data_IF_923896972758
#
_entry.id   IF_923896972758
#
_cell.length_a   1.000
_cell.length_b   1.000
_cell.length_c   1.000
_cell.angle_alpha   90.00
_cell.angle_beta   90.00
_cell.angle_gamma   90.00
#
_symmetry.space_group_name_H-M   'P 1'
#
loop_
_entity.id
_entity.type
_entity.pdbx_description
1 polymer ?
#
# COMPACT_ATOMS: atom_id res chain seq x y z
N UNK A 1 -13.30 14.39 30.44
CA UNK A 1 -13.58 15.50 29.55
C UNK A 1 -14.62 15.22 28.78
N UNK A 2 -15.39 16.26 28.89
CA UNK A 2 -16.89 16.18 27.98
C UNK A 2 -16.45 16.46 26.88
N UNK A 3 -15.50 16.38 25.94
CA UNK A 3 -15.76 16.38 23.91
C UNK A 3 -16.16 17.94 24.21
N UNK A 4 -16.42 18.80 24.40
CA UNK A 4 -16.70 19.91 24.02
C UNK A 4 -15.42 20.69 23.49
N UNK A 5 -15.07 21.33 22.50
CA UNK A 5 -13.96 22.15 21.81
C UNK A 5 -14.04 23.20 22.57
N UNK A 6 -12.80 23.85 23.19
CA UNK A 6 -12.96 25.32 23.82
C UNK A 6 -13.83 26.24 23.35
N UNK A 7 -14.26 25.93 21.81
CA UNK A 7 -14.99 27.35 20.83
C UNK A 7 -16.71 26.82 20.98
N UNK A 8 -16.82 25.88 21.26
CA UNK A 8 -18.51 25.61 21.64
C UNK A 8 -18.57 25.03 20.04
N UNK A 9 -17.61 24.18 19.35
CA UNK A 9 -18.25 23.56 17.66
C UNK A 9 -18.58 22.10 18.54
N UNK A 10 -19.99 21.85 17.72
CA UNK A 10 -20.27 20.56 17.71
C UNK A 10 -19.00 19.32 17.50
N UNK A 11 -19.22 18.74 18.37
CA UNK A 11 -18.09 17.58 17.67
C UNK A 11 -18.92 16.22 16.93
N UNK A 12 -17.46 16.27 15.93
CA UNK A 12 -18.72 15.10 14.82
C UNK A 12 -17.52 14.79 14.82
N UNK A 13 -17.59 13.10 14.18
CA UNK A 13 -16.72 11.99 13.22
C UNK A 13 -15.54 12.86 12.54
N UNK A 14 -16.03 13.84 11.47
CA UNK A 14 -15.65 14.43 10.98
C UNK A 14 -14.14 14.74 11.46
N UNK A 15 -14.37 15.19 12.34
CA UNK A 15 -13.33 15.91 13.19
C UNK A 15 -12.39 14.79 14.24
N UNK A 16 -12.97 13.34 14.14
CA UNK A 16 -12.69 12.67 15.10
C UNK A 16 -12.43 13.05 16.64
N UNK A 17 -13.07 13.22 17.13
CA UNK A 17 -13.94 14.13 18.22
C UNK A 17 -15.11 13.88 18.97
N UNK A 18 -16.03 12.68 18.04
CA UNK A 18 -17.21 12.61 18.29
C UNK A 18 -17.25 11.61 19.95
N UNK A 19 -15.52 10.78 19.82
CA UNK A 19 -15.66 9.82 20.68
C UNK A 19 -14.21 10.49 21.65
N UNK A 20 -14.23 10.30 22.95
CA UNK A 20 -12.39 10.09 23.47
C UNK A 20 -11.79 9.34 22.87
N UNK A 21 -10.39 9.22 22.25
CA UNK A 21 -10.27 8.76 21.30
C UNK A 21 -10.16 7.14 22.10
N UNK A 22 -9.42 6.68 23.39
CA UNK A 22 -9.70 5.20 24.13
C UNK A 22 -10.81 4.67 23.83
N UNK A 23 -11.85 5.44 23.53
CA UNK A 23 -13.33 4.77 23.51
C UNK A 23 -13.23 4.28 21.86
N UNK A 24 -13.05 5.28 20.83
CA UNK A 24 -12.85 5.05 19.44
C UNK A 24 -12.18 3.52 18.89
N UNK A 25 -13.36 2.71 18.26
CA UNK A 25 -13.30 1.55 17.91
C UNK A 25 -13.42 1.44 15.91
N UNK A 26 -13.83 2.82 15.50
CA UNK A 26 -13.73 2.64 14.04
C UNK A 26 -13.06 3.98 13.32
N UNK A 27 -12.38 3.86 12.34
CA UNK A 27 -12.11 5.01 11.86
C UNK A 27 -12.93 5.77 10.98
N UNK A 28 -12.90 7.27 11.38
CA UNK A 28 -14.49 7.78 10.68
C UNK A 28 -13.67 9.32 10.18
N UNK A 29 -14.27 10.10 9.36
CA UNK A 29 -13.86 11.19 9.13
C UNK A 29 -13.10 11.67 8.07
N UNK A 30 -12.26 12.71 8.13
CA UNK A 30 -11.50 12.83 7.39
C UNK A 30 -10.62 12.17 7.05
N UNK A 31 -9.88 12.10 5.84
CA UNK A 31 -8.78 10.60 5.91
C UNK A 31 -7.43 11.13 6.41
N UNK A 32 -7.01 12.38 5.84
CA UNK A 32 -5.78 12.75 6.43
C UNK A 32 -5.42 13.24 7.98
N UNK A 33 -6.54 13.56 8.33
CA UNK A 33 -7.17 14.49 10.09
C UNK A 33 -6.50 13.12 10.78
N UNK A 34 -7.79 11.72 10.47
CA UNK A 34 -7.30 10.54 11.19
C UNK A 34 -5.87 10.17 11.45
N UNK A 35 -4.91 10.23 9.93
CA UNK A 35 -4.13 10.06 9.82
C UNK A 35 -2.94 10.07 10.78
N UNK A 36 -2.89 11.60 10.88
CA UNK A 36 -1.95 12.20 11.28
C UNK A 36 -2.26 12.28 12.86
N UNK A 37 -3.50 12.09 13.35
CA UNK A 37 -3.73 12.44 14.55
C UNK A 37 -3.14 10.80 15.26
N UNK A 38 -3.86 9.80 14.88
CA UNK A 38 -3.54 8.09 14.79
C UNK A 38 -2.31 8.08 15.05
N UNK A 39 -1.14 8.59 14.48
CA UNK A 39 0.09 9.16 14.32
C UNK A 39 0.64 9.82 15.69
N UNK A 40 0.54 10.74 15.54
CA UNK A 40 0.60 11.06 17.09
C UNK A 40 -0.04 10.40 18.26
N UNK A 41 -1.08 10.27 18.56
CA UNK A 41 -1.60 9.61 19.51
C UNK A 41 -0.67 7.89 19.65
N UNK A 42 0.01 7.28 18.26
CA UNK A 42 0.53 6.10 18.90
C UNK A 42 2.00 6.58 19.24
N UNK A 43 2.52 7.84 18.95
CA UNK A 43 3.66 8.41 19.68
C UNK A 43 3.33 8.62 20.38
N UNK A 44 2.76 9.10 21.21
CA UNK A 44 2.29 9.44 23.02
C UNK A 44 2.11 8.06 23.74
N UNK A 45 0.79 7.38 23.29
CA UNK A 45 1.15 6.11 23.92
C UNK A 45 2.28 4.85 23.86
N UNK A 46 3.26 5.29 22.84
CA UNK A 46 4.33 4.41 23.20
C UNK A 46 5.28 4.95 24.08
N UNK A 47 5.49 6.48 24.06
CA UNK A 47 6.41 7.10 25.36
C UNK A 47 5.76 7.57 26.33
N UNK A 48 4.68 7.42 26.96
CA UNK A 48 4.20 7.36 27.79
C UNK A 48 3.90 5.92 28.42
N UNK A 49 4.24 4.96 27.64
CA UNK A 49 3.41 3.09 27.88
C UNK A 49 2.48 2.81 28.34
N UNK A 50 1.39 4.27 27.89
CA UNK A 50 0.04 3.58 28.01
C UNK A 50 -0.54 2.64 26.75
N UNK A 51 -0.59 1.51 27.99
CA UNK A 51 -1.59 0.24 27.26
C UNK A 51 -2.89 0.48 26.19
N UNK A 52 -3.66 1.36 27.30
CA UNK A 52 -4.94 1.39 27.24
C UNK A 52 -5.05 2.11 25.58
N UNK A 53 -4.27 3.40 25.58
CA UNK A 53 -4.33 4.37 24.87
C UNK A 53 -3.80 3.51 23.30
N UNK A 54 -2.96 2.58 23.57
CA UNK A 54 -2.28 2.13 22.51
C UNK A 54 -3.21 1.02 21.81
N UNK A 55 -3.74 0.09 22.58
CA UNK A 55 -4.50 -0.67 22.51
C UNK A 55 -6.31 -0.01 21.50
N UNK A 56 -6.47 1.15 21.71
CA UNK A 56 -7.67 1.71 21.50
C UNK A 56 -6.91 2.54 19.68
N UNK A 57 -6.13 2.92 19.83
CA UNK A 57 -4.95 3.09 18.09
C UNK A 57 -5.08 1.86 17.43
N UNK A 58 -4.57 0.34 18.30
CA UNK A 58 -4.57 -0.47 17.26
C UNK A 58 -5.98 -1.21 16.84
N UNK A 59 -6.76 -1.32 17.66
CA UNK A 59 -8.50 -0.97 17.15
C UNK A 59 -8.74 -0.26 16.24
N UNK A 60 -8.64 0.88 16.06
CA UNK A 60 -8.72 1.89 14.77
C UNK A 60 -8.11 1.56 13.61
N UNK A 61 -6.99 1.24 13.93
CA UNK A 61 -5.72 0.28 12.90
C UNK A 61 -5.93 -0.98 12.23
N UNK A 62 -6.90 -1.94 13.34
CA UNK A 62 -7.25 -3.11 12.49
C UNK A 62 -8.80 -2.89 12.22
N UNK A 63 -9.57 -1.92 11.85
CA UNK A 63 -10.75 -1.32 11.55
C UNK A 63 -10.35 -0.96 10.39
N UNK A 64 -9.44 0.09 10.57
CA UNK A 64 -8.89 0.96 8.98
C UNK A 64 -8.20 -0.53 8.12
N UNK A 65 -7.27 -1.07 8.30
CA UNK A 65 -6.70 -2.08 7.71
C UNK A 65 -7.70 -3.29 7.01
N UNK A 66 -8.58 -3.75 7.77
CA UNK A 66 -9.27 -5.14 7.61
C UNK A 66 -11.12 -4.33 6.89
N UNK A 67 -11.21 -2.91 6.80
CA UNK A 67 -12.97 -2.87 6.26
C UNK A 67 -12.76 -1.73 5.53
N UNK A 68 -11.71 -0.79 5.44
CA UNK A 68 -11.60 0.44 4.71
C UNK A 68 -10.12 0.91 4.19
N UNK A 69 -9.26 0.04 3.96
CA UNK A 69 -8.08 -0.17 2.95
C UNK A 69 -8.47 -0.36 1.54
N UNK A 70 -8.10 0.40 1.10
CA UNK A 70 -8.01 0.05 -0.40
C UNK A 70 -6.68 -0.83 -1.38
N UNK A 71 -6.90 -1.65 -2.00
CA UNK A 71 -6.09 -2.63 -2.42
C UNK A 71 -4.56 -1.77 -2.79
N UNK A 72 -4.88 -0.53 -3.61
CA UNK A 72 -3.79 -0.43 -3.35
C UNK A 72 -2.70 0.97 -2.45
N UNK A 73 -3.64 0.95 -1.07
CA UNK A 73 -3.23 1.06 0.23
C UNK A 73 -3.68 2.38 0.55
N UNK A 74 -4.51 3.38 -0.35
CA UNK A 74 -5.39 4.26 -0.15
C UNK A 74 -6.28 4.65 0.42
N UNK A 75 -6.42 5.09 1.40
CA UNK A 75 -7.59 5.45 2.24
C UNK A 75 -8.90 6.64 2.14
N UNK A 76 -9.60 6.56 2.61
CA UNK A 76 -10.87 7.73 2.41
C UNK A 76 -11.67 7.92 0.99
N UNK A 77 -12.89 6.94 1.26
CA UNK A 77 -13.63 6.59 0.37
C UNK A 77 -14.42 7.27 0.08
N UNK A 78 -14.66 8.75 0.54
CA UNK A 78 -15.89 9.14 0.14
C UNK A 78 -15.44 10.89 -0.40
N UNK A 79 -15.44 11.40 -1.20
CA UNK A 79 -14.87 12.70 -1.86
C UNK A 79 -15.65 14.30 -0.79
N UNK A 80 -17.12 13.68 -0.12
CA UNK A 80 -17.50 14.34 0.48
C UNK A 80 -17.00 14.49 2.25
N UNK A 81 -16.57 15.18 2.79
CA UNK A 81 -15.49 15.84 3.77
C UNK A 81 -14.47 14.85 3.76
N UNK A 82 -14.09 14.36 2.41
CA UNK A 82 -11.99 13.93 2.24
C UNK A 82 -11.74 12.69 2.83
N UNK A 83 -13.14 12.14 3.35
CA UNK A 83 -13.09 11.07 4.68
C UNK A 83 -13.33 9.56 4.51
N UNK A 84 -13.40 9.05 5.15
CA UNK A 84 -13.98 7.72 5.59
C UNK A 84 -15.53 7.30 5.25
N UNK A 85 -16.20 6.43 4.73
CA UNK A 85 -17.50 5.55 4.70
C UNK A 85 -17.47 4.59 5.55
N UNK A 86 -18.74 4.26 5.70
CA UNK A 86 -19.06 2.67 6.29
C UNK A 86 -17.86 1.91 5.90
N UNK A 87 -17.61 0.96 6.82
CA UNK A 87 -17.14 -0.48 7.00
C UNK A 87 -17.46 -1.18 5.69
N UNK A 88 -16.65 -1.32 4.65
CA UNK A 88 -16.71 -2.03 3.00
C UNK A 88 -17.22 -1.41 1.93
N UNK A 89 -17.21 0.13 2.54
CA UNK A 89 -17.42 0.99 1.33
C UNK A 89 -16.28 1.46 0.31
N UNK A 90 -15.86 0.52 -0.41
CA UNK A 90 -14.59 0.60 -0.99
C UNK A 90 -14.94 0.77 -2.30
N UNK A 91 -15.63 1.62 -2.94
CA UNK A 91 -16.11 2.03 -4.87
C UNK A 91 -14.96 2.81 -5.54
N UNK A 92 -14.80 2.16 -6.31
CA UNK A 92 -13.68 2.48 -7.59
C UNK A 92 -13.36 3.73 -8.64
N UNK A 93 -14.63 3.89 -8.56
CA UNK A 93 -14.59 4.83 -9.68
C UNK A 93 -14.97 6.28 -8.87
N UNK A 94 -15.31 6.46 -7.47
CA UNK A 94 -16.37 7.67 -6.98
C UNK A 94 -15.38 7.80 -5.67
N UNK A 95 -14.38 7.08 -5.13
CA UNK A 95 -13.63 7.16 -3.89
C UNK A 95 -12.53 8.56 -4.47
N UNK A 96 -12.57 8.87 -3.22
CA UNK A 96 -11.41 10.20 -2.94
C UNK A 96 -10.08 9.64 -3.02
N UNK A 97 -9.38 8.67 -1.72
CA UNK A 97 -8.40 8.24 -1.70
C UNK A 97 -7.18 9.43 -2.15
N UNK A 98 -7.11 10.56 -1.48
CA UNK A 98 -6.34 11.63 -1.32
C UNK A 98 -4.81 11.33 -1.54
N UNK A 99 -3.90 11.86 -2.13
CA UNK A 99 -2.33 11.74 -2.21
C UNK A 99 -2.11 11.92 -0.65
N UNK A 100 -2.24 12.78 0.12
CA UNK A 100 -2.17 13.46 1.32
C UNK A 100 -2.47 12.45 2.55
N UNK A 101 -3.60 11.10 1.95
CA UNK A 101 -3.97 10.60 2.96
C UNK A 101 -2.98 9.56 3.10
N UNK A 102 -2.96 9.05 1.93
CA UNK A 102 -1.77 7.91 1.29
C UNK A 102 -0.82 8.38 2.39
N UNK A 103 -0.21 9.56 2.55
CA UNK A 103 1.27 9.92 3.00
C UNK A 103 0.85 9.78 4.56
N UNK A 104 -0.62 9.92 4.99
CA UNK A 104 -0.90 9.81 6.40
C UNK A 104 -0.80 8.54 7.05
N UNK A 105 -1.13 7.62 5.97
CA UNK A 105 -0.93 6.15 6.44
C UNK A 105 0.26 5.88 6.10
N UNK A 106 1.10 5.78 5.33
CA UNK A 106 3.03 5.73 5.70
C UNK A 106 3.07 6.41 6.76
N UNK A 107 2.54 7.22 7.72
CA UNK A 107 3.21 7.75 8.69
C UNK A 107 2.55 7.20 9.78
N UNK A 108 1.36 6.75 10.05
CA UNK A 108 0.85 5.99 10.78
C UNK A 108 1.20 4.59 11.10
N UNK A 109 1.47 3.86 9.78
CA UNK A 109 1.86 2.41 10.12
C UNK A 109 3.57 3.00 9.99
N UNK A 110 4.89 3.38 9.69
CA UNK A 110 5.86 3.60 10.65
C UNK A 110 5.53 3.72 12.05
N UNK A 111 5.11 4.39 12.29
CA UNK A 111 4.49 4.93 14.30
C UNK A 111 3.78 3.20 14.45
N UNK A 112 2.96 2.78 14.02
CA UNK A 112 2.58 1.13 14.63
C UNK A 112 3.71 0.41 14.67
N UNK A 113 4.92 0.26 13.48
CA UNK A 113 5.83 -0.25 13.60
C UNK A 113 6.95 -0.05 14.78
N UNK A 114 7.53 1.47 14.55
CA UNK A 114 8.07 1.47 15.71
C UNK A 114 8.07 1.49 17.23
N UNK A 115 6.11 1.09 17.54
CA UNK A 115 5.97 0.91 18.50
C UNK A 115 5.90 -1.04 18.75
N UNK A 116 6.14 -1.65 18.06
CA UNK A 116 5.96 -2.82 17.97
C UNK A 116 6.67 -4.00 17.49
N UNK A 117 7.71 -3.50 16.84
CA UNK A 117 8.68 -4.20 15.63
C UNK A 117 7.68 -5.50 15.04
N UNK A 118 6.49 -5.03 14.62
CA UNK A 118 5.46 -6.17 13.72
C UNK A 118 5.36 -5.64 12.53
N UNK A 119 6.39 -6.60 11.31
CA UNK A 119 6.11 -6.31 9.61
C UNK A 119 5.10 -6.21 9.18
N UNK A 120 3.95 -6.01 9.56
CA UNK A 120 2.49 -6.04 9.39
C UNK A 120 1.98 -4.76 9.24
N UNK A 121 2.72 -3.98 9.98
CA UNK A 121 2.49 -2.53 9.74
C UNK A 121 3.56 -1.96 8.20
N UNK A 122 4.91 -2.44 7.79
CA UNK A 122 5.84 -2.03 6.75
C UNK A 122 4.90 -3.04 5.83
N UNK A 123 4.03 -3.93 5.63
CA UNK A 123 3.33 -4.44 4.53
C UNK A 123 2.60 -3.56 3.88
N UNK A 124 1.22 -2.70 4.79
CA UNK A 124 0.90 -1.64 4.07
C UNK A 124 1.40 -0.23 4.42
N UNK A 125 2.55 -0.12 4.70
CA UNK A 125 3.33 1.21 3.79
C UNK A 125 4.44 0.97 2.76
N UNK A 126 4.37 -0.21 2.68
CA UNK A 126 5.10 -0.63 1.30
C UNK A 126 3.96 -0.63 0.13
N UNK A 127 3.03 -1.11 0.73
CA UNK A 127 1.83 -1.52 -0.65
C UNK A 127 1.42 -0.16 -0.75
N UNK A 128 0.90 1.11 0.30
CA UNK A 128 0.70 2.43 0.21
C UNK A 128 1.66 3.16 -0.48
N UNK A 129 3.04 3.08 0.08
CA UNK A 129 4.29 3.76 -0.99
C UNK A 129 4.22 3.66 -2.45
N UNK A 130 4.39 2.47 -2.79
CA UNK A 130 4.84 1.92 -4.33
C UNK A 130 3.36 2.16 -5.15
N UNK A 131 2.01 1.64 -4.28
CA UNK A 131 0.98 1.84 -5.39
C UNK A 131 0.26 3.90 -4.87
N UNK A 132 -0.85 3.36 -3.96
CA UNK A 132 -1.24 4.56 -3.81
C UNK A 132 -0.35 6.27 -3.44
N UNK A 133 0.77 5.87 -2.85
CA UNK A 133 1.17 7.04 -2.87
C UNK A 133 1.68 7.91 -4.21
N UNK A 134 2.79 6.61 -4.71
CA UNK A 134 3.99 6.98 -5.69
C UNK A 134 2.81 7.55 -6.88
N UNK A 135 1.72 6.92 -7.12
CA UNK A 135 0.69 7.46 -8.30
C UNK A 135 0.14 8.38 -8.00
N UNK A 136 0.41 9.24 -6.87
CA UNK A 136 0.36 10.60 -6.67
C UNK A 136 1.10 11.60 -7.57
N UNK A 137 2.27 11.38 -7.69
CA UNK A 137 2.92 12.11 -8.73
C UNK A 137 3.52 11.73 -10.22
N UNK A 138 3.77 12.39 -11.32
CA UNK A 138 3.66 12.38 -12.40
C UNK A 138 5.33 11.68 -12.43
N UNK A 139 5.85 10.46 -13.84
CA UNK A 139 6.87 10.51 -14.24
C UNK A 139 7.74 11.72 -14.24
N UNK A 140 7.02 12.64 -14.63
CA UNK A 140 8.57 13.98 -14.76
C UNK A 140 8.34 14.81 -13.68
N UNK A 141 7.38 14.15 -12.28
CA UNK A 141 7.51 14.70 -11.06
C UNK A 141 6.97 16.11 -11.10
N UNK A 142 6.59 16.93 -12.07
CA UNK A 142 5.93 18.04 -12.15
C UNK A 142 4.56 18.42 -12.15
N UNK A 143 3.73 17.13 -12.06
CA UNK A 143 2.47 16.70 -12.14
C UNK A 143 1.94 15.88 -10.86
N UNK A 144 0.77 16.27 -9.83
CA UNK A 144 0.20 15.63 -9.03
C UNK A 144 -1.70 15.04 -8.95
N UNK A 145 -1.60 14.24 -8.47
CA UNK A 145 -3.18 13.85 -8.48
C UNK A 145 -3.45 14.29 -6.59
N UNK A 146 -4.73 15.24 -6.37
CA UNK A 146 -5.12 15.27 -5.36
C UNK A 146 -6.28 14.38 -5.03
N UNK A 147 -6.78 14.31 -5.53
CA UNK A 147 -8.05 12.88 -5.54
C UNK A 147 -7.34 11.59 -5.93
N UNK A 148 -6.88 10.83 -6.14
CA UNK A 148 -6.66 9.66 -6.89
C UNK A 148 -7.69 8.47 -6.56
N UNK A 149 -8.63 8.31 -7.22
CA UNK A 149 -9.21 7.10 -7.53
C UNK A 149 -9.11 5.81 -8.33
N UNK A 150 -9.56 4.54 -7.85
CA UNK A 150 -8.83 3.17 -8.28
C UNK A 150 -9.58 3.03 -9.65
N UNK A 151 -10.24 3.86 -10.29
CA UNK A 151 -10.40 3.43 -11.56
C UNK A 151 -11.06 5.05 -12.04
N UNK A 152 -11.35 5.24 -13.42
CA UNK A 152 -11.58 6.76 -13.85
C UNK A 152 -12.35 6.18 -15.60
N UNK A 153 -13.32 6.87 -16.00
CA UNK A 153 -14.58 6.81 -16.97
C UNK A 153 -13.08 7.34 -18.03
N UNK A 154 -12.18 8.26 -17.73
CA UNK A 154 -11.03 9.07 -18.70
C UNK A 154 -11.51 10.72 -18.16
N UNK A 155 -10.53 11.50 -18.27
CA UNK A 155 -10.44 12.82 -18.26
C UNK A 155 -10.16 13.17 -17.28
N UNK A 156 -9.46 12.27 -15.72
CA UNK A 156 -8.70 12.61 -14.44
C UNK A 156 -7.33 12.34 -14.86
N UNK A 157 -6.70 13.58 -14.66
CA UNK A 157 -5.15 13.65 -14.84
C UNK A 157 -4.32 14.14 -14.13
N UNK A 158 -3.17 14.16 -13.81
CA UNK A 158 -1.97 14.79 -12.68
C UNK A 158 -2.29 16.19 -13.73
N UNK A 159 -2.68 16.81 -12.39
CA UNK A 159 -1.92 18.90 -12.41
C UNK A 159 -0.93 18.92 -11.72
N UNK A 160 -0.81 20.03 -12.49
CA UNK A 160 0.83 21.36 -11.96
C UNK A 160 0.50 21.88 -10.62
N UNK A 161 -0.82 22.24 -10.28
CA UNK A 161 -0.98 22.62 -9.27
C UNK A 161 -2.72 22.84 -8.73
N UNK A 162 -2.79 23.20 -7.79
CA UNK A 162 -4.38 23.19 -7.39
C UNK A 162 -4.73 24.46 -6.30
N UNK A 163 -5.86 24.80 -6.43
CA UNK A 163 -5.76 25.91 -5.74
C UNK A 163 -6.14 25.99 -4.22
N UNK A 164 -5.78 24.43 -3.81
CA UNK A 164 -5.38 23.85 -2.10
C UNK A 164 -4.35 23.32 -2.12
N UNK A 165 -3.27 23.72 -2.81
CA UNK A 165 -2.09 23.08 -2.87
C UNK A 165 -1.36 21.62 -1.77
N UNK A 166 -2.20 21.57 -0.67
CA UNK A 166 -1.33 20.60 0.26
C UNK A 166 -1.20 18.94 -0.04
N UNK A 167 -1.34 18.49 -1.40
CA UNK A 167 -0.74 17.03 -1.96
C UNK A 167 0.72 17.40 -2.52
N UNK A 168 0.90 18.43 -3.37
CA UNK A 168 2.47 18.61 -3.98
C UNK A 168 3.52 19.03 -2.85
N UNK A 169 2.95 19.99 -1.80
CA UNK A 169 3.82 20.22 -0.98
C UNK A 169 3.99 19.05 0.40
N UNK A 170 3.42 18.11 0.53
CA UNK A 170 3.15 17.33 0.92
C UNK A 170 3.83 16.10 0.57
N UNK A 171 3.85 15.86 -0.85
CA UNK A 171 4.92 15.00 -1.11
C UNK A 171 6.40 15.64 -1.30
N UNK A 172 6.46 16.67 -1.64
CA UNK A 172 7.64 17.23 -1.56
C UNK A 172 8.50 16.80 -0.18
N UNK A 173 7.60 17.34 0.99
CA UNK A 173 7.97 17.11 2.81
C UNK A 173 8.59 15.55 2.57
N UNK A 174 7.51 14.69 2.29
CA UNK A 174 7.55 13.32 2.52
C UNK A 174 8.76 12.88 2.04
N UNK A 175 9.00 12.70 0.03
CA UNK A 175 9.77 12.35 -0.02
C UNK A 175 11.11 12.06 0.63
N UNK A 176 11.42 13.38 1.15
CA UNK A 176 12.67 13.66 1.82
C UNK A 176 12.75 12.30 3.34
N UNK A 177 11.77 11.89 3.72
CA UNK A 177 11.66 11.11 5.00
C UNK A 177 11.80 9.75 4.86
N UNK A 178 11.84 9.13 3.47
CA UNK A 178 11.59 7.96 3.18
C UNK A 178 12.58 7.07 3.58
N UNK A 179 14.03 7.78 3.40
CA UNK A 179 15.26 7.06 3.75
C UNK A 179 15.21 6.07 5.24
N UNK A 180 14.77 7.08 5.79
CA UNK A 180 14.58 6.89 7.45
C UNK A 180 13.51 5.66 8.21
N UNK A 181 12.89 4.92 6.33
CA UNK A 181 11.87 4.25 6.95
C UNK A 181 12.64 2.76 6.80
N UNK A 182 14.00 2.83 5.97
CA UNK A 182 14.49 1.62 5.58
C UNK A 182 15.09 0.53 6.55
N UNK A 183 15.46 0.81 7.67
CA UNK A 183 15.81 0.56 8.47
C UNK A 183 15.31 0.95 9.72
N UNK A 184 15.67 -0.12 10.84
CA UNK A 184 15.45 0.55 12.24
C UNK A 184 16.48 -0.30 13.21
N UNK A 185 16.54 -0.04 14.56
CA UNK A 185 17.50 -0.61 15.46
C UNK A 185 16.16 -0.18 16.89
N UNK A 186 16.45 -1.60 17.52
CA UNK A 186 16.30 -1.46 18.82
C UNK A 186 17.48 -2.13 19.66
N UNK A 187 17.76 -1.63 20.28
CA UNK A 187 18.98 -1.98 20.96
C UNK A 187 20.16 -3.15 19.59
N UNK A 188 20.47 -3.97 19.44
CA UNK A 188 20.76 -5.21 18.84
C UNK A 188 20.57 -5.65 17.88
N UNK A 189 19.17 -5.43 17.84
CA UNK A 189 17.82 -6.02 16.89
C UNK A 189 18.32 -4.55 15.58
N UNK A 190 18.52 -5.14 14.37
CA UNK A 190 18.27 -4.31 13.09
C UNK A 190 17.21 -4.66 12.29
N UNK A 191 16.50 -3.84 11.92
CA UNK A 191 15.46 -4.46 11.10
C UNK A 191 15.70 -3.51 9.51
N UNK A 192 15.75 -4.26 8.77
CA UNK A 192 15.56 -4.14 7.48
C UNK A 192 14.61 -4.29 6.54
N UNK A 193 13.04 -3.22 6.85
CA UNK A 193 11.93 -2.86 6.87
C UNK A 193 12.09 -3.00 4.56
N UNK A 194 12.41 -1.90 4.30
CA UNK A 194 12.08 -1.50 2.76
C UNK A 194 13.42 -2.25 1.78
N UNK A 195 13.63 -2.63 0.77
CA UNK A 195 14.08 -3.08 -0.11
C UNK A 195 14.45 -1.72 -0.84
N UNK A 196 16.03 -1.27 -0.15
CA UNK A 196 15.91 0.23 -1.79
C UNK A 196 17.24 -0.02 -1.65
N UNK A 197 17.81 0.14 -3.01
CA UNK A 197 19.71 0.07 -3.44
C UNK A 197 19.89 1.25 -2.72
N UNK A 198 21.20 1.03 -2.33
CA UNK A 198 21.53 2.07 -1.32
C UNK A 198 23.03 2.00 0.07
N UNK A 199 23.32 2.94 0.78
CA UNK A 199 24.27 2.51 1.53
C UNK A 199 24.09 2.85 2.72
N UNK A 200 24.14 2.70 3.88
CA UNK A 200 23.55 3.37 5.09
C UNK A 200 24.71 2.96 6.12
N UNK A 201 25.16 3.54 6.83
CA UNK A 201 26.01 3.72 8.31
C UNK A 201 24.83 3.72 9.72
N UNK A 202 24.79 2.68 10.51
CA UNK A 202 24.13 2.81 11.31
C UNK A 202 24.96 2.55 13.18
N UNK A 203 24.39 2.88 13.72
CA UNK A 203 24.93 2.77 15.33
C UNK A 203 24.13 1.55 16.46
N UNK A 204 24.79 0.24 16.09
CA UNK A 204 24.03 -0.63 16.77
C UNK A 204 25.22 -1.55 18.45
N UNK A 205 24.33 -0.65 19.23
CA UNK A 205 25.36 -0.28 20.44
C UNK A 205 26.16 0.46 20.22
N UNK A 206 27.37 -0.20 20.39
CA UNK A 206 28.87 0.58 20.44
C UNK A 206 29.52 0.44 18.94
N UNK A 207 28.76 -0.48 17.99
CA UNK A 207 29.36 -0.46 16.68
C UNK A 207 28.36 -0.33 16.39
N UNK A 208 29.72 0.28 14.52
CA UNK A 208 29.05 0.86 13.34
C UNK A 208 29.25 0.32 12.46
N UNK A 209 28.20 0.16 11.76
CA UNK A 209 27.95 -1.09 11.35
C UNK A 209 27.27 -0.40 9.81
N UNK A 210 27.89 -0.51 8.69
CA UNK A 210 27.68 0.07 7.29
C UNK A 210 26.83 -1.36 6.85
N UNK A 211 25.75 -1.58 6.25
CA UNK A 211 24.37 -1.84 5.44
C UNK A 211 24.90 -1.60 3.50
N UNK A 212 25.08 -2.23 2.85
CA UNK A 212 24.84 -2.02 1.81
C UNK A 212 23.78 -2.61 0.87
N UNK A 213 22.53 -2.31 0.43
CA UNK A 213 21.68 -2.95 -0.19
C UNK A 213 21.94 -2.72 -2.06
N UNK A 214 21.75 -4.23 -2.49
CA UNK A 214 22.10 -3.76 -3.87
C UNK A 214 21.01 -4.41 -4.19
N UNK A 215 19.77 -4.11 -5.18
CA UNK A 215 18.65 -4.92 -5.53
C UNK A 215 18.31 -4.12 -6.52
N UNK A 216 17.11 -4.57 -7.59
CA UNK A 216 16.06 -4.27 -7.97
C UNK A 216 14.66 -4.42 -7.87
N UNK A 217 14.36 -4.57 -6.60
CA UNK A 217 13.39 -4.47 -5.95
C UNK A 217 12.35 -3.00 -6.26
N UNK A 218 11.33 -2.78 -6.37
CA UNK A 218 10.08 -3.91 -6.65
C UNK A 218 10.01 -4.88 -7.80
N UNK A 219 10.98 -4.69 -8.94
CA UNK A 219 11.24 -5.27 -10.47
C UNK A 219 11.56 -7.28 -10.29
N UNK A 220 12.05 -6.95 -9.25
CA UNK A 220 12.48 -8.32 -8.96
C UNK A 220 12.71 -8.42 -7.88
N UNK A 221 12.83 -10.23 -6.88
CA UNK A 221 12.88 -10.42 -5.49
C UNK A 221 14.15 -10.76 -4.86
N UNK A 222 14.86 -10.37 -5.45
CA UNK A 222 16.60 -10.36 -5.33
C UNK A 222 17.31 -9.70 -4.35
N UNK A 223 17.54 -9.64 -3.74
CA UNK A 223 18.13 -8.51 -2.22
C UNK A 223 19.20 -8.80 -2.17
N UNK A 224 20.45 -8.28 -2.09
CA UNK A 224 21.86 -8.61 -1.37
C UNK A 224 22.37 -7.57 -0.51
N UNK A 225 22.73 -7.90 0.54
CA UNK A 225 22.78 -7.22 1.82
C UNK A 225 24.81 -7.15 2.53
N UNK A 226 25.25 -6.69 1.84
CA UNK A 226 26.24 -6.29 2.12
C UNK A 226 26.97 -5.64 3.90
N UNK A 227 27.20 -6.80 4.61
CA UNK A 227 27.44 -6.24 6.35
C UNK A 227 28.83 -6.03 6.42
N UNK A 228 29.17 -3.98 7.09
CA UNK A 228 30.58 -4.59 7.01
C UNK A 228 30.35 -3.52 8.69
N UNK A 229 30.87 -4.34 9.81
CA UNK A 229 31.00 -4.10 10.88
C UNK A 229 32.26 -3.27 10.94
N UNK A 230 32.73 -2.02 11.69
CA UNK A 230 34.10 -1.72 12.05
C UNK A 230 34.59 -2.70 12.93
N UNK A 231 34.34 -3.49 14.20
CA UNK A 231 34.81 -4.36 14.46
C UNK A 231 33.92 -5.74 14.71
N UNK A 232 34.37 -6.83 14.91
CA UNK A 232 33.30 -8.05 14.80
C UNK A 232 32.81 -7.54 15.90
N UNK A 233 30.95 -8.16 16.11
CA UNK A 233 30.62 -8.31 16.97
C UNK A 233 28.91 -8.35 16.71
N UNK A 234 28.63 -9.08 17.71
CA UNK A 234 26.89 -10.24 18.20
C UNK A 234 26.01 -9.14 18.08
N UNK A 235 25.13 -8.94 16.78
CA UNK A 235 24.01 -8.40 16.74
C UNK A 235 22.45 -9.26 15.93
N UNK A 236 21.55 -9.18 15.76
CA UNK A 236 20.65 -9.80 15.20
C UNK A 236 20.36 -9.04 14.10
N UNK A 237 20.47 -9.25 12.69
CA UNK A 237 20.01 -8.93 11.27
C UNK A 237 18.50 -9.67 11.27
N UNK A 238 17.27 -8.56 11.03
CA UNK A 238 16.01 -8.90 10.86
C UNK A 238 15.45 -8.72 9.79
N UNK A 239 15.68 -9.48 8.75
CA UNK A 239 14.94 -8.96 7.01
C UNK A 239 13.40 -9.09 7.08
N UNK A 240 13.14 -8.46 6.44
CA UNK A 240 11.45 -8.48 6.13
C UNK A 240 11.00 -9.26 5.57
N UNK A 241 10.01 -10.13 5.59
CA UNK A 241 9.31 -11.33 4.37
C UNK A 241 8.16 -10.26 4.40
N UNK A 242 8.13 -9.84 3.47
CA UNK A 242 6.70 -8.98 2.96
C UNK A 242 5.39 -10.20 2.57
N UNK A 243 4.72 -9.36 2.89
CA UNK A 243 3.41 -9.74 3.19
C UNK A 243 2.78 -10.68 2.06
N UNK A 244 2.87 -9.88 0.59
CA UNK A 244 3.06 -10.81 -0.61
C UNK A 244 3.79 -12.09 -0.90
N UNK A 245 4.80 -12.30 -0.30
CA UNK A 245 5.50 -13.31 -0.26
C UNK A 245 5.20 -14.20 0.91
N UNK A 246 4.30 -14.07 1.68
CA UNK A 246 3.57 -14.98 2.89
C UNK A 246 2.02 -15.49 2.64
N UNK A 247 1.61 -15.33 1.68
CA UNK A 247 0.70 -15.11 0.73
C UNK A 247 -0.56 -14.57 0.95
N UNK A 248 -0.10 -13.28 1.68
CA UNK A 248 -1.14 -12.01 1.91
C UNK A 248 -0.94 -10.90 1.37
N UNK A 249 -1.94 -10.44 0.79
CA UNK A 249 -1.85 -8.97 0.22
C UNK A 249 -2.21 -8.28 0.73
N UNK A 250 -2.49 -7.85 2.25
CA UNK A 250 -2.94 -6.87 3.38
C UNK A 250 -2.83 -7.93 4.47
N UNK A 251 -3.10 -7.46 5.47
CA UNK A 251 -2.48 -7.87 7.04
C UNK A 251 -4.37 -8.15 7.54
N UNK A 252 -4.85 -8.53 6.59
CA UNK A 252 -6.40 -8.74 7.09
C UNK A 252 -6.90 -10.33 5.93
N UNK A 253 -8.34 -10.23 6.08
CA UNK A 253 -9.06 -10.58 4.64
C UNK A 253 -9.47 -10.07 4.15
N UNK A 254 -9.35 -8.93 4.00
CA UNK A 254 -10.12 -7.52 3.15
C UNK A 254 -9.94 -8.32 1.71
N UNK A 255 -8.61 -8.88 1.51
CA UNK A 255 -8.07 -9.07 0.01
C UNK A 255 -7.12 -10.43 0.01
N UNK A 256 -7.53 -11.56 -0.68
CA UNK A 256 -6.90 -12.66 -0.38
C UNK A 256 -6.99 -12.79 -2.26
N UNK A 257 -5.53 -13.91 -1.98
CA UNK A 257 -5.05 -14.19 -3.65
C UNK A 257 -6.27 -15.72 -3.79
N UNK A 258 -6.58 -15.48 -5.06
CA UNK A 258 -7.14 -16.88 -5.75
C UNK A 258 -6.52 -17.72 -6.77
N UNK A 259 -4.99 -17.66 -6.63
CA UNK A 259 -4.08 -18.50 -7.18
C UNK A 259 -3.31 -19.14 -6.16
N UNK A 260 -3.48 -20.65 -6.36
CA UNK A 260 -2.86 -21.53 -5.68
C UNK A 260 -1.40 -21.22 -5.35
N UNK A 261 -0.63 -20.57 -6.01
CA UNK A 261 0.71 -20.10 -5.93
C UNK A 261 1.45 -20.15 -4.87
N UNK A 262 2.44 -20.45 -3.67
CA UNK A 262 3.29 -20.47 -3.14
C UNK A 262 4.84 -19.89 -2.97
N UNK A 263 4.46 -18.48 -3.29
CA UNK A 263 5.82 -17.80 -3.18
C UNK A 263 7.38 -18.45 -2.68
N UNK A 264 8.37 -19.02 -2.99
CA UNK A 264 9.22 -19.21 -2.06
C UNK A 264 10.16 -18.45 -1.89
N UNK A 265 10.58 -18.36 -0.19
CA UNK A 265 11.30 -16.80 0.31
C UNK A 265 12.69 -17.92 0.66
N UNK A 266 14.04 -17.52 0.25
CA UNK A 266 15.15 -18.00 0.63
C UNK A 266 16.34 -17.17 1.06
N UNK A 267 16.52 -17.61 2.47
CA UNK A 267 17.57 -16.22 3.00
C UNK A 267 19.12 -17.19 2.97
N UNK A 268 20.27 -16.37 2.63
CA UNK A 268 21.23 -17.14 2.49
C UNK A 268 22.18 -16.16 3.21
N UNK A 269 23.45 -16.53 4.15
CA UNK A 269 24.55 -15.61 4.59
C UNK A 269 25.70 -16.14 4.22
N UNK A 270 26.62 -15.95 3.66
CA UNK A 270 27.86 -16.18 2.81
C UNK A 270 27.43 -17.31 1.74
N UNK A 271 26.53 -17.38 1.65
CA UNK A 271 26.08 -18.23 0.33
C UNK A 271 25.38 -19.91 0.91
N UNK A 272 25.49 -19.89 2.41
CA UNK A 272 25.12 -21.23 3.05
C UNK A 272 23.41 -20.67 3.73
N UNK A 273 22.47 -21.39 3.21
CA UNK A 273 21.38 -21.64 3.77
C UNK A 273 20.96 -21.34 5.10
N UNK A 274 20.01 -20.34 5.88
CA UNK A 274 19.81 -20.58 6.87
C UNK A 274 18.46 -21.17 6.79
N UNK A 275 18.54 -21.69 8.40
CA UNK A 275 17.31 -22.34 9.04
C UNK A 275 16.41 -21.25 9.42
N UNK A 276 14.75 -21.41 8.16
CA UNK A 276 14.05 -20.49 8.85
C UNK A 276 13.72 -20.34 10.20
N UNK A 277 13.92 -18.98 10.50
CA UNK A 277 13.24 -18.97 12.08
C UNK A 277 12.91 -17.57 11.99
N UNK A 278 11.61 -16.56 12.44
CA UNK A 278 10.75 -15.78 11.99
C UNK A 278 10.77 -14.85 13.22
N UNK A 279 10.27 -13.86 13.89
CA UNK A 279 9.82 -13.09 14.34
C UNK A 279 9.37 -12.06 14.06
N UNK A 280 7.88 -12.13 14.17
CA UNK A 280 6.94 -10.89 13.93
C UNK A 280 7.13 -10.49 12.52
N UNK A 281 7.04 -11.35 10.91
CA UNK A 281 7.26 -11.35 9.86
C UNK A 281 8.71 -11.03 9.61
N UNK A 282 9.83 -11.10 10.67
CA UNK A 282 11.09 -10.85 9.97
C UNK A 282 11.69 -12.30 9.65
N UNK A 283 12.72 -12.96 8.85
CA UNK A 283 13.64 -13.67 9.19
C UNK A 283 14.33 -13.30 10.08
N UNK A 284 15.11 -14.22 11.13
CA UNK A 284 15.39 -13.96 12.26
C UNK A 284 17.33 -14.13 12.14
N UNK A 285 18.53 -13.19 11.69
CA UNK A 285 19.81 -13.89 11.90
C UNK A 285 20.89 -13.54 12.99
N UNK A 286 20.57 -14.24 13.80
CA UNK A 286 21.41 -14.11 15.22
C UNK A 286 22.71 -14.29 15.06
N UNK A 287 24.35 -13.57 14.98
CA UNK A 287 25.44 -14.29 14.86
C UNK A 287 26.34 -13.19 15.05
N UNK A 288 27.80 -13.70 15.54
CA UNK A 288 28.36 -12.62 15.10
C UNK A 288 28.58 -12.34 13.43
N UNK A 289 29.14 -10.24 13.42
CA UNK A 289 28.94 -10.67 11.98
C UNK A 289 30.42 -9.79 12.48
N UNK A 290 31.11 -9.97 11.05
CA UNK A 290 32.57 -9.44 10.14
C UNK A 290 32.52 -8.73 9.01
N UNK A 291 33.59 -7.92 8.78
CA UNK A 291 33.56 -7.20 7.76
C UNK A 291 33.44 -8.32 6.35
N UNK A 292 32.70 -8.09 5.65
CA UNK A 292 32.23 -8.43 4.41
C UNK A 292 31.38 -9.99 4.47
N UNK A 293 30.71 -10.25 5.66
CA UNK A 293 29.69 -10.83 5.58
C UNK A 293 28.01 -10.14 4.66
N UNK A 294 27.74 -11.71 4.21
CA UNK A 294 26.82 -11.29 2.64
C UNK A 294 25.46 -11.83 3.09
N UNK A 295 24.27 -11.03 3.46
CA UNK A 295 22.79 -11.84 3.08
C UNK A 295 22.39 -11.34 2.07
N UNK A 296 21.66 -12.58 1.04
CA UNK A 296 20.68 -12.84 -0.06
C UNK A 296 19.57 -13.27 0.25
N UNK A 297 18.75 -12.44 0.36
CA UNK A 297 17.14 -12.66 0.05
C UNK A 297 16.57 -12.91 -1.03
N UNK A 298 15.88 -13.67 -2.08
CA UNK A 298 15.32 -14.47 -2.92
C UNK A 298 14.26 -14.82 -2.89
N UNK A 299 13.46 -14.08 -3.32
CA UNK A 299 11.59 -14.42 -3.18
C UNK A 299 11.27 -14.20 -4.70
N UNK A 300 10.59 -15.45 -4.95
CA UNK A 300 9.53 -15.58 -6.06
C UNK A 300 8.19 -14.66 -6.35
N UNK A 301 8.18 -13.96 -7.52
CA UNK A 301 7.44 -12.52 -7.22
C UNK A 301 6.07 -13.13 -8.74
N UNK A 302 5.98 -14.47 -8.92
CA UNK A 302 4.71 -14.60 -9.91
C UNK A 302 3.51 -13.35 -9.64
N UNK A 303 3.33 -13.09 -11.08
CA UNK A 303 1.60 -12.42 -11.29
C UNK A 303 0.71 -13.01 -10.94
N UNK A 304 -0.23 -12.29 -9.82
CA UNK A 304 -1.14 -12.96 -9.01
C UNK A 304 -2.33 -12.23 -9.01
N UNK A 305 -3.63 -13.07 -9.19
CA UNK A 305 -5.18 -12.65 -9.16
C UNK A 305 -5.33 -12.26 -7.10
N UNK A 306 -5.88 -11.18 -7.15
CA UNK A 306 -6.58 -10.54 -5.95
C UNK A 306 -7.84 -10.60 -6.08
N UNK A 307 -8.47 -11.48 -5.18
CA UNK A 307 -10.26 -10.85 -4.98
C UNK A 307 -10.67 -10.13 -3.82
N UNK A 308 -11.50 -9.54 -3.38
CA UNK A 308 -11.84 -8.68 -1.91
C UNK A 308 -12.91 -9.68 -1.64
N UNK A 309 -12.48 -9.34 -0.06
CA UNK A 309 -13.84 -9.86 0.77
C UNK A 309 -15.49 -9.06 0.22
N UNK A 310 -16.11 -10.47 -0.41
CA UNK A 310 -17.29 -10.66 -0.62
C UNK A 310 -18.64 -9.41 0.17
N UNK A 311 -18.39 -8.78 0.89
CA UNK A 311 -18.20 -7.53 1.51
C UNK A 311 -18.64 -6.19 1.06
N UNK A 312 -16.95 -6.37 0.27
CA UNK A 312 -17.05 -4.98 -0.93
C UNK A 312 -17.91 -5.33 -1.79
N UNK A 313 -18.69 -4.95 -1.89
CA UNK A 313 -20.09 -5.23 -3.04
C UNK A 313 -19.57 -4.17 -4.10
N UNK A 314 -18.89 -3.39 -3.87
CA UNK A 314 -18.06 -2.72 -5.12
C UNK A 314 -17.41 -3.83 -6.52
N UNK A 315 -16.64 -4.47 -5.30
CA UNK A 315 -15.51 -5.80 -6.22
C UNK A 315 -15.74 -7.07 -6.64
N UNK A 316 -17.66 -6.86 -6.29
CA UNK A 316 -18.06 -8.56 -6.63
C UNK A 316 -17.78 -8.70 -8.31
N UNK A 317 -17.02 -9.71 -8.16
CA UNK A 317 -16.97 -10.70 -9.32
C UNK A 317 -15.96 -9.85 -10.17
N UNK A 318 -15.05 -8.93 -9.59
CA UNK A 318 -14.09 -8.65 -10.10
C UNK A 318 -12.43 -9.32 -9.62
N UNK A 319 -11.54 -9.20 -10.44
CA UNK A 319 -10.27 -9.09 -9.65
C UNK A 319 -9.35 -8.40 -9.69
N UNK A 320 -7.77 -8.06 -8.99
CA UNK A 320 -7.05 -7.30 -9.44
C UNK A 320 -5.61 -8.04 -9.79
N UNK A 321 -4.73 -7.52 -10.95
CA UNK A 321 -3.39 -8.35 -10.73
C UNK A 321 -2.82 -7.51 -9.93
N UNK A 322 -1.32 -8.42 -9.23
CA UNK A 322 -0.58 -8.17 -8.56
C UNK A 322 1.00 -8.58 -8.51
N UNK A 323 1.74 -8.43 -8.52
CA UNK A 323 3.20 -8.86 -8.79
C UNK A 323 4.14 -8.41 -8.10
N UNK A 324 4.51 -9.15 -6.88
CA UNK A 324 5.29 -8.97 -5.59
C UNK A 324 4.35 -7.58 -4.83
N UNK A 325 5.48 -6.51 -4.91
CA UNK A 325 4.16 -5.59 -3.74
C UNK A 325 3.57 -4.03 -5.12
N UNK A 326 3.71 -4.95 -6.19
CA UNK A 326 3.17 -3.77 -7.00
C UNK A 326 1.86 -4.65 -7.91
N UNK A 327 0.92 -2.85 -7.44
CA UNK A 327 -0.74 -3.67 -8.11
C UNK A 327 -0.55 -3.23 -9.56
N UNK A 328 -0.96 -4.18 -10.15
CA UNK A 328 -0.73 -4.05 -11.62
C UNK A 328 -2.21 -3.17 -12.53
N UNK A 329 -2.19 -1.91 -12.83
CA UNK A 329 -3.06 -1.16 -13.69
C UNK A 329 -3.31 -1.31 -15.30
N UNK A 330 -4.53 -1.95 -15.78
CA UNK A 330 -5.16 -1.93 -17.36
C UNK A 330 -5.27 -0.31 -17.71
N UNK A 331 -5.07 0.20 -18.81
CA UNK A 331 -4.94 1.41 -19.44
C UNK A 331 -5.92 0.94 -20.90
N UNK A 332 -6.56 1.91 -21.04
CA UNK A 332 -7.56 1.32 -22.50
C UNK A 332 -6.29 1.61 -23.71
N UNK A 333 -5.37 2.13 -23.86
CA UNK A 333 -4.17 2.07 -24.48
C UNK A 333 -3.89 0.69 -24.85
N UNK A 334 -3.47 -0.21 -24.06
CA UNK A 334 -3.51 -1.26 -23.98
C UNK A 334 -4.08 -2.28 -24.53
N UNK A 335 -6.02 -2.10 -24.82
CA UNK A 335 -6.74 -2.64 -25.49
C UNK A 335 -7.33 -2.20 -26.81
N UNK A 336 -6.67 -2.78 -27.77
CA UNK A 336 -7.56 -2.92 -28.67
C UNK A 336 -9.16 -3.05 -28.65
N UNK A 337 -9.70 -2.23 -29.35
CA UNK A 337 -11.64 -2.19 -28.93
C UNK A 337 -12.16 -3.82 -29.53
N UNK A 338 -11.53 -4.54 -29.58
CA UNK A 338 -12.35 -5.70 -30.29
C UNK A 338 -11.65 -6.65 -29.11
N UNK A 339 -10.93 -7.34 -27.70
CA UNK A 339 -10.87 -8.11 -27.15
C UNK A 339 -10.90 -7.67 -25.45
N UNK A 340 -12.30 -7.93 -25.53
CA UNK A 340 -12.37 -7.78 -23.73
C UNK A 340 -11.57 -8.95 -23.02
N UNK A 341 -10.12 -8.83 -22.53
CA UNK A 341 -9.80 -9.99 -21.92
C UNK A 341 -10.54 -10.13 -20.33
N UNK A 342 -10.93 -11.18 -20.83
CA UNK A 342 -11.97 -12.53 -19.83
C UNK A 342 -11.07 -13.26 -19.08
N UNK A 343 -10.43 -13.08 -17.87
CA UNK A 343 -9.77 -13.90 -16.57
C UNK A 343 -11.05 -15.08 -16.12
N UNK A 344 -11.49 -16.07 -17.25
CA UNK A 344 -11.90 -16.69 -16.39
C UNK A 344 -11.30 -17.75 -15.23
N UNK A 345 -12.28 -18.33 -14.28
CA UNK A 345 -11.77 -19.09 -13.35
C UNK A 345 -11.85 -20.72 -13.73
N UNK A 346 -10.94 -20.70 -14.27
CA UNK A 346 -10.96 -22.04 -15.09
C UNK A 346 -10.59 -23.02 -13.56
N UNK A 347 -11.09 -24.13 -13.46
CA UNK A 347 -10.93 -24.97 -12.01
C UNK A 347 -9.66 -25.75 -13.07
N UNK A 348 -8.57 -25.41 -12.01
CA UNK A 348 -7.38 -26.39 -11.57
C UNK A 348 -8.07 -27.41 -12.18
N UNK A 349 -8.18 -27.73 -13.23
CA UNK A 349 -8.09 -30.03 -13.51
C UNK A 349 -7.11 -30.55 -13.70
N UNK A 350 -6.56 -31.31 -12.77
CA UNK A 350 -5.32 -32.17 -13.04
C UNK A 350 -5.65 -33.11 -14.04
N UNK A 351 -5.37 -32.89 -15.38
CA UNK A 351 -5.56 -33.51 -15.94
C UNK A 351 -4.25 -34.45 -16.52
N UNK A 352 -4.65 -35.64 -16.60
CA UNK A 352 -3.27 -36.88 -16.60
C UNK A 352 -3.23 -36.19 -18.41
N UNK A 353 -2.00 -36.71 -18.88
CA UNK A 353 -1.45 -36.65 -19.98
C UNK A 353 -2.59 -37.18 -21.01
N UNK A 354 -2.53 -36.28 -21.94
CA UNK A 354 -2.79 -36.84 -23.80
C UNK A 354 -2.24 -35.39 -24.08
N UNK A 355 -1.42 -35.54 -25.03
CA UNK A 355 -1.09 -34.43 -26.52
C UNK A 355 -2.83 -34.39 -27.25
N UNK A 356 -2.90 -32.80 -26.69
CA UNK A 356 -4.01 -32.54 -28.01
C UNK A 356 -3.50 -31.26 -27.63
N UNK A 357 -2.62 -30.71 -29.21
CA UNK A 357 -2.54 -29.11 -29.53
C UNK A 357 -3.40 -28.22 -29.18
N UNK A 358 -3.63 -27.32 -28.07
CA UNK A 358 -4.32 -26.06 -28.37
C UNK A 358 -4.08 -25.08 -29.19
N UNK A 359 -4.83 -25.18 -30.59
CA UNK A 359 -4.41 -23.82 -31.26
C UNK A 359 -4.40 -22.61 -31.04
N UNK A 360 -3.70 -22.15 -29.87
CA UNK A 360 -3.57 -20.65 -29.55
C UNK A 360 -3.22 -19.94 -30.76
N UNK A 361 -4.00 -19.30 -31.85
CA UNK A 361 -3.55 -18.20 -32.54
C UNK A 361 -3.54 -17.23 -31.69
N UNK A 362 -2.00 -16.53 -32.28
CA UNK A 362 -1.22 -15.14 -31.54
C UNK A 362 -1.25 -15.57 -30.06
N UNK A 363 0.05 -15.92 -29.54
CA UNK A 363 1.21 -15.55 -28.98
C UNK A 363 1.55 -14.24 -28.66
N UNK A 364 1.03 -13.57 -27.87
CA UNK A 364 1.68 -12.14 -27.28
C UNK A 364 1.51 -11.44 -25.68
N UNK A 365 1.11 -13.07 -25.10
CA UNK A 365 1.15 -12.51 -23.67
C UNK A 365 2.05 -13.68 -22.95
N UNK A 366 3.43 -13.79 -23.12
CA UNK A 366 4.15 -14.80 -22.38
C UNK A 366 5.33 -14.36 -22.85
N UNK A 367 5.87 -13.89 -22.99
CA UNK A 367 7.66 -13.74 -23.05
C UNK A 367 8.06 -12.01 -22.32
N UNK A 368 7.92 -11.62 -21.73
CA UNK A 368 8.72 -10.51 -21.15
C UNK A 368 10.15 -11.12 -21.33
N UNK A 369 10.59 -10.92 -22.23
CA UNK A 369 12.23 -10.80 -22.70
C UNK A 369 13.03 -9.77 -22.00
N UNK A 370 13.72 -10.07 -20.78
CA UNK A 370 14.60 -8.58 -20.47
C UNK A 370 15.39 -7.84 -21.48
N UNK A 371 15.67 -6.81 -21.17
CA UNK A 371 16.05 -5.93 -22.10
C UNK A 371 15.34 -4.60 -22.82
N UNK A 372 14.03 -4.16 -22.55
CA UNK A 372 14.06 -2.71 -22.86
C UNK A 372 13.65 -1.79 -21.73
N UNK A 373 13.93 -0.56 -22.07
CA UNK A 373 13.97 0.46 -21.09
C UNK A 373 12.98 0.37 -20.50
N UNK A 374 12.65 0.74 -19.48
CA UNK A 374 11.34 0.90 -18.61
C UNK A 374 9.86 2.10 -19.35
N UNK A 375 9.63 1.70 -19.75
CA UNK A 375 8.05 2.88 -20.30
C UNK A 375 7.52 2.82 -19.54
N UNK A 376 7.57 4.03 -18.44
CA UNK A 376 6.36 4.11 -17.03
C UNK A 376 5.04 4.00 -18.08
N UNK A 377 4.16 3.73 -16.70
CA UNK A 377 2.72 3.43 -17.41
C UNK A 377 2.77 4.91 -16.79
N UNK A 378 1.97 5.92 -17.28
CA UNK A 378 1.71 7.24 -17.07
C UNK A 378 0.19 6.88 -16.72
N UNK A 379 -0.47 6.56 -15.69
CA UNK A 379 -2.12 6.69 -15.17
C UNK A 379 -2.67 5.32 -14.58
N UNK A 380 -2.18 5.58 -13.33
CA UNK A 380 -3.00 4.19 -12.82
C UNK A 380 -4.83 3.87 -12.60
N UNK A 381 -5.30 3.80 -14.12
CA UNK A 381 -6.47 3.01 -13.88
C UNK A 381 -6.42 1.44 -13.27
N UNK A 382 -6.90 1.29 -12.17
CA UNK A 382 -7.58 -0.46 -12.02
C UNK A 382 -8.14 -0.51 -13.02
N UNK A 383 -8.35 -1.42 -13.57
CA UNK A 383 -9.41 -1.99 -14.53
C UNK A 383 -9.81 -3.61 -13.71
N UNK A 384 -10.79 -3.60 -13.19
CA UNK A 384 -12.03 -5.00 -12.84
C UNK A 384 -11.89 -5.49 -13.87
N UNK A 385 -11.68 -6.83 -13.73
CA UNK A 385 -12.43 -8.03 -14.63
C UNK A 385 -13.56 -8.47 -14.72
N UNK A 386 -14.63 -8.38 -15.12
CA UNK A 386 -16.13 -9.34 -14.84
C UNK A 386 -15.73 -10.68 -14.83
N UNK A 387 -16.13 -11.62 -14.17
CA UNK A 387 -16.36 -13.02 -13.97
C UNK A 387 -17.56 -13.01 -15.07
N UNK A 388 -17.17 -14.27 -15.89
CA UNK A 388 -18.45 -14.94 -17.24
C UNK A 388 -19.43 -15.39 -16.21
N UNK A 389 -20.45 -15.13 -16.09
CA UNK A 389 -21.89 -15.54 -15.60
C UNK A 389 -22.98 -14.33 -14.70
N UNK A 390 -22.14 -13.43 -14.67
CA UNK A 390 -23.29 -12.35 -13.90
C UNK A 390 -22.92 -11.48 -15.39
N UNK A 391 -24.96 -11.59 -15.88
CA UNK A 391 -25.55 -10.27 -16.70
C UNK A 391 -25.95 -8.98 -15.73
N UNK A 392 -25.02 -8.10 -15.67
CA UNK A 392 -25.06 -6.90 -15.59
C UNK A 392 -26.53 -6.18 -16.68
N UNK A 393 -27.53 -6.23 -15.86
CA UNK A 393 -28.77 -5.83 -17.15
C UNK A 393 -28.16 -4.41 -17.21
N UNK A 394 -28.03 -4.20 -18.61
CA UNK A 394 -27.72 -2.83 -19.25
C UNK A 394 -27.40 -1.71 -19.07
N UNK A 395 -27.51 -1.45 -17.15
CA UNK A 395 -26.92 0.43 -16.62
C UNK A 395 -25.97 0.61 -16.67
N UNK A 396 -24.71 -0.01 -17.05
CA UNK A 396 -23.59 0.51 -16.99
C UNK A 396 -23.48 2.00 -18.06
N UNK A 397 -23.96 1.91 -19.75
CA UNK A 397 -23.56 2.72 -20.29
C UNK A 397 -25.04 4.35 -19.59
N UNK A 398 -25.99 3.86 -19.25
CA UNK A 398 -26.78 4.28 -18.95
C UNK A 398 -26.50 5.32 -17.56
N UNK A 399 -25.31 4.92 -16.46
CA UNK A 399 -24.79 5.28 -15.69
C UNK A 399 -23.84 6.29 -15.98
N UNK A 400 -22.92 5.77 -16.99
CA UNK A 400 -21.84 6.56 -17.88
C UNK A 400 -22.75 8.01 -18.11
N UNK A 401 -23.45 7.88 -18.70
CA UNK A 401 -24.29 8.92 -19.32
C UNK A 401 -24.69 9.99 -18.75
N UNK A 402 -24.93 9.63 -17.21
CA UNK A 402 -26.10 10.54 -16.00
C UNK A 402 -25.18 10.72 -15.53
N UNK A 403 -23.42 10.42 -15.57
CA UNK A 403 -22.06 10.87 -14.50
C UNK A 403 -21.58 11.77 -15.42
N UNK A 404 -21.76 12.00 -16.69
CA UNK A 404 -21.24 12.88 -17.66
C UNK A 404 -21.90 14.08 -17.31
N UNK A 405 -23.50 14.12 -17.19
CA UNK A 405 -24.22 15.36 -17.23
C UNK A 405 -24.47 16.27 -15.78
N UNK A 406 -23.56 15.58 -14.52
CA UNK A 406 -23.97 16.35 -13.27
C UNK A 406 -22.64 16.93 -12.83
N UNK A 407 -21.54 16.46 -13.14
CA UNK A 407 -20.06 16.91 -12.67
C UNK A 407 -19.49 17.82 -13.02
N UNK A 408 -20.00 18.39 -13.72
CA UNK A 408 -19.66 20.09 -14.17
C UNK A 408 -19.83 20.97 -13.28
N UNK A 409 -20.85 20.86 -12.25
CA UNK A 409 -21.55 22.43 -11.81
C UNK A 409 -21.00 22.20 -9.88
N UNK A 410 -20.92 20.96 -9.45
CA UNK A 410 -20.64 20.17 -7.83
C UNK A 410 -19.34 20.52 -7.79
N UNK A 411 -17.63 20.03 -8.75
CA UNK A 411 -16.82 19.70 -8.48
C UNK A 411 -15.92 21.26 -8.40
N UNK A 412 -16.66 22.30 -8.55
CA UNK A 412 -15.59 23.52 -8.22
C UNK A 412 -16.17 24.09 -6.86
N UNK A 413 -17.61 23.88 -6.83
CA UNK A 413 -18.26 24.66 -5.29
C UNK A 413 -17.69 23.79 -3.74
N UNK A 414 -17.16 22.43 -3.87
CA UNK A 414 -16.51 21.68 -2.71
C UNK A 414 -15.34 22.01 -2.51
N UNK A 415 -14.60 22.05 -3.85
CA UNK A 415 -13.12 22.53 -3.45
C UNK A 415 -12.92 23.94 -2.30
N UNK A 416 -13.63 24.96 -3.12
CA UNK A 416 -13.19 26.17 -2.27
C UNK A 416 -13.44 26.29 -0.73
N UNK A 417 -15.08 25.12 -0.21
CA UNK A 417 -15.02 25.00 0.93
C UNK A 417 -14.19 24.32 1.72
N UNK A 418 -13.35 23.23 1.48
CA UNK A 418 -12.33 22.55 2.55
C UNK A 418 -11.30 23.52 2.37
N UNK A 419 -10.76 24.25 2.11
CA UNK A 419 -9.31 25.40 2.17
C UNK A 419 -10.07 25.98 3.06
N UNK A 420 -11.42 27.02 2.68
CA UNK A 420 -11.49 27.50 3.60
C UNK A 420 -12.01 27.03 5.42
N UNK A 421 -12.45 25.79 5.64
CA UNK A 421 -12.41 25.01 6.65
C UNK A 421 -11.30 25.21 7.25
N UNK A 422 -10.47 24.88 6.80
CA UNK A 422 -8.47 24.92 7.22
C UNK A 422 -8.48 25.63 7.71
N UNK A 423 -8.28 26.82 7.56
CA UNK A 423 -7.73 28.10 8.37
C UNK A 423 -6.79 28.82 8.05
N UNK A 424 -6.21 28.06 7.02
CA UNK A 424 -4.89 28.31 5.91
C UNK A 424 -5.26 29.70 5.13
N UNK A 425 -4.91 30.99 5.68
CA UNK A 425 -5.08 32.11 4.67
C UNK A 425 -3.97 31.84 3.35
#
# INVERSE_FOLDING_TARGET
ETGRGTDGHKLSPYSQDHKPIIDQDEIVGHAVRAGYLFSGVTDVASLQHDKKLFDAVNRVWENMASKKLYLNGGIGSRPQGEGFGPNYELNNFNNYCETCASIANVYWNQRMFLATGDSKYIDVLERTLYNGLIAGVSLSGDKFFYDNPMGTPGGHARQQWFGCACCPGNVTRFMASVPGYVYAIDKKDVYVNLFVGGNSKLKVGDTEVELVQKTQYPWNGDVEIDVTPNKNDKFTLLVRIPGWAKNRPVPSDLYTYVDGSNPQVKVLVNGSETKKHTRAGYWVIEREWKKGDKVTLTMDMPVRRVEANPQVRYDKGMLAMERGPILNALECKDQKRENRVSLRKEPVKRSRSSRRKCLCRRKRFCQWKGNRKASYIQGYSILYMEQPGYRTDGSMDSCYKRIRNSKTRTYNSIRSNACRRMGFQ
#
